data_IF_584061470980
#
_entry.id   IF_584061470980
#
_cell.length_a   1.000
_cell.length_b   1.000
_cell.length_c   1.000
_cell.angle_alpha   90.00
_cell.angle_beta   90.00
_cell.angle_gamma   90.00
#
_symmetry.space_group_name_H-M   'P 1'
#
loop_
_entity.id
_entity.type
_entity.pdbx_description
1 polymer ?
#
# COMPACT_ATOMS: atom_id res chain seq x y z
N UNK A 1 14.85 0.28 -20.72
CA UNK A 1 15.16 -0.26 -19.21
C UNK A 1 13.90 -0.07 -18.10
N UNK A 2 13.74 -0.85 -17.01
CA UNK A 2 13.15 -0.69 -16.36
C UNK A 2 13.29 -0.02 -15.29
N UNK A 3 12.65 1.00 -14.48
CA UNK A 3 12.30 1.69 -13.49
C UNK A 3 11.53 1.49 -12.44
N UNK A 4 11.32 1.89 -10.75
CA UNK A 4 10.78 1.81 -9.77
C UNK A 4 9.57 2.66 -10.14
N UNK A 5 9.99 3.07 -11.37
CA UNK A 5 8.47 3.79 -11.28
C UNK A 5 7.23 3.20 -12.30
N UNK A 6 8.13 2.64 -13.30
CA UNK A 6 7.47 1.53 -13.91
C UNK A 6 7.14 0.14 -13.42
N UNK A 7 7.42 -0.66 -12.18
CA UNK A 7 7.15 -1.07 -11.28
C UNK A 7 5.86 -0.73 -10.18
N UNK A 8 5.75 0.84 -9.95
CA UNK A 8 5.45 1.38 -9.56
C UNK A 8 3.60 0.81 -9.95
N UNK A 9 3.44 1.59 -10.83
CA UNK A 9 2.60 0.79 -12.57
C UNK A 9 2.14 -0.42 -12.24
N UNK A 10 3.32 -1.36 -12.03
CA UNK A 10 2.59 -2.57 -12.05
C UNK A 10 2.46 -3.30 -10.85
N UNK A 11 3.17 -2.55 -9.54
CA UNK A 11 1.68 -3.13 -8.57
C UNK A 11 0.29 -2.11 -8.59
N UNK A 12 0.12 -0.92 -8.92
CA UNK A 12 -0.92 -0.55 -9.38
C UNK A 12 -2.11 -1.46 -10.09
N UNK A 13 -1.78 -2.06 -11.13
CA UNK A 13 -2.24 -2.87 -11.56
C UNK A 13 -2.82 -4.19 -11.19
N UNK A 14 -1.73 -4.79 -10.34
CA UNK A 14 -2.13 -6.01 -9.67
C UNK A 14 -2.99 -5.88 -8.58
N UNK A 15 -2.82 -4.93 -7.86
CA UNK A 15 -3.81 -4.35 -6.85
C UNK A 15 -5.12 -4.00 -7.30
N UNK A 16 -5.01 -2.66 -8.33
CA UNK A 16 -6.43 -3.00 -8.52
C UNK A 16 -7.51 -4.20 -8.89
N UNK A 17 -6.99 -5.17 -9.66
CA UNK A 17 -7.31 -6.44 -10.30
C UNK A 17 -7.57 -7.00 -8.73
N UNK A 18 -6.32 -7.19 -7.93
CA UNK A 18 -7.01 -8.35 -6.70
C UNK A 18 -7.80 -7.92 -5.83
N UNK A 19 -7.67 -6.34 -5.51
CA UNK A 19 -8.66 -6.17 -4.30
C UNK A 19 -10.17 -5.67 -4.79
N UNK A 20 -10.49 -6.03 -5.94
CA UNK A 20 -11.75 -6.13 -6.58
C UNK A 20 -12.92 -6.74 -5.72
N UNK A 21 -12.69 -7.59 -5.08
CA UNK A 21 -13.86 -8.56 -4.00
C UNK A 21 -13.58 -7.84 -2.66
N UNK A 22 -12.40 -7.43 -2.24
CA UNK A 22 -12.75 -6.23 -1.04
C UNK A 22 -13.54 -5.28 -1.05
N UNK A 23 -14.17 -4.68 -2.39
CA UNK A 23 -15.03 -3.56 -2.60
C UNK A 23 -14.36 -2.35 -1.29
N UNK A 24 -13.44 -1.68 -2.05
CA UNK A 24 -12.83 -0.44 -1.27
C UNK A 24 -14.25 0.48 -1.02
N UNK A 25 -14.07 1.35 -0.64
CA UNK A 25 -15.52 2.28 -0.47
C UNK A 25 -14.76 3.52 -0.88
N UNK A 26 -13.07 3.63 -1.35
CA UNK A 26 -12.52 4.64 -2.48
C UNK A 26 -11.92 3.56 -3.51
N UNK A 27 -10.32 4.13 -3.71
CA UNK A 27 -9.96 3.31 -4.91
C UNK A 27 -8.39 2.80 -4.53
N UNK A 28 -7.67 2.17 -5.61
CA UNK A 28 -6.45 1.93 -5.48
C UNK A 28 -5.70 3.43 -6.81
N UNK A 29 -4.60 3.54 -5.38
CA UNK A 29 -3.97 4.72 -6.35
C UNK A 29 -2.77 5.12 -6.33
N UNK A 30 -2.41 6.53 -6.60
CA UNK A 30 -1.23 6.85 -6.39
C UNK A 30 -1.60 8.44 -5.18
N UNK A 31 -2.91 8.96 -4.95
CA UNK A 31 -2.74 10.24 -4.57
C UNK A 31 -4.01 9.69 -3.37
N UNK A 32 -4.30 10.37 -2.68
CA UNK A 32 -5.35 10.39 -1.93
C UNK A 32 -6.02 11.52 -1.52
N UNK A 33 -7.46 11.48 -2.06
CA UNK A 33 -8.29 12.61 -2.59
C UNK A 33 -9.43 13.00 -1.62
N UNK A 34 -10.36 12.05 -1.00
CA UNK A 34 -11.28 11.89 0.03
C UNK A 34 -10.77 10.82 1.07
N UNK A 35 -10.67 11.54 2.90
CA UNK A 35 -10.41 10.83 4.04
C UNK A 35 -11.07 10.32 4.43
N UNK A 36 -12.60 10.76 3.82
CA UNK A 36 -13.93 9.67 4.33
C UNK A 36 -14.27 8.15 3.80
N UNK A 37 -13.24 7.79 2.49
CA UNK A 37 -12.90 6.28 1.93
C UNK A 37 -11.83 5.84 2.24
N UNK A 38 -11.83 4.49 1.73
CA UNK A 38 -10.91 3.59 2.23
C UNK A 38 -10.29 3.73 0.56
N UNK A 39 -8.66 3.76 1.24
CA UNK A 39 -8.20 3.80 -0.09
C UNK A 39 -6.59 2.97 0.26
N UNK A 40 -6.09 2.60 -0.96
CA UNK A 40 -5.28 2.01 -1.43
C UNK A 40 -3.74 2.37 -2.25
N UNK A 41 -3.20 3.28 -1.51
CA UNK A 41 -1.89 4.54 -2.24
C UNK A 41 -0.44 4.37 -2.23
N UNK A 42 0.02 4.20 -3.45
CA UNK A 42 1.30 3.09 -3.94
C UNK A 42 1.63 4.54 -4.75
N UNK A 43 3.08 4.54 -3.28
CA UNK A 43 4.10 5.38 -3.46
C UNK A 43 5.13 5.16 -3.96
N UNK A 44 6.09 5.59 -4.39
CA UNK A 44 7.77 5.16 -4.29
C UNK A 44 8.50 5.98 -4.00
N UNK A 45 9.30 5.36 -2.93
CA UNK A 45 10.39 6.27 -1.96
C UNK A 45 11.94 5.95 -3.23
N UNK A 46 11.83 5.91 -4.23
CA UNK A 46 13.54 6.53 -5.09
C UNK A 46 14.00 4.93 -4.96
N UNK A 47 15.04 4.88 -5.88
CA UNK A 47 15.93 3.93 -5.86
C UNK A 47 17.29 4.24 -6.04
N UNK A 48 18.09 3.50 -5.44
CA UNK A 48 19.86 3.57 -5.81
C UNK A 48 20.72 2.49 -6.16
N UNK A 49 21.64 2.64 -6.89
CA UNK A 49 22.42 0.93 -7.17
C UNK A 49 23.38 1.24 -7.90
N UNK A 50 24.38 0.31 -8.66
CA UNK A 50 25.28 0.20 -9.66
C UNK A 50 24.24 0.19 -11.03
N UNK A 51 25.51 -0.16 -12.21
CA UNK A 51 24.83 -0.23 -13.75
C UNK A 51 24.20 -1.43 -13.86
N UNK A 52 24.98 -2.43 -12.82
CA UNK A 52 24.48 -3.94 -13.10
C UNK A 52 22.82 -4.24 -12.02
N UNK A 53 22.50 -3.63 -10.65
CA UNK A 53 21.59 -3.59 -9.92
C UNK A 53 21.45 -2.27 -9.20
N UNK A 54 19.56 -2.28 -9.51
CA UNK A 54 19.40 -1.08 -8.85
C UNK A 54 18.01 -1.13 -7.55
N UNK A 55 18.30 -1.11 -6.87
CA UNK A 55 17.59 -1.49 -5.23
C UNK A 55 16.56 -0.24 -5.11
N UNK A 56 15.15 -0.12 -5.06
CA UNK A 56 14.35 0.74 -5.21
C UNK A 56 13.37 0.22 -3.48
N UNK A 57 12.47 1.45 -3.56
CA UNK A 57 11.43 1.25 -2.21
C UNK A 57 10.28 1.74 -2.46
N UNK A 58 8.93 1.01 -2.71
CA UNK A 58 7.84 0.96 -2.75
C UNK A 58 7.13 0.95 -1.35
N UNK A 59 6.31 1.93 -1.03
CA UNK A 59 5.21 1.82 -0.27
C UNK A 59 3.76 1.74 -0.92
N UNK A 60 2.96 1.22 0.21
CA UNK A 60 1.36 0.39 -0.37
C UNK A 60 1.46 0.99 1.08
N UNK A 61 0.33 2.23 1.16
CA UNK A 61 -0.27 2.42 2.33
C UNK A 61 -1.79 2.50 2.02
N UNK A 62 -2.29 1.44 3.10
CA UNK A 62 -3.64 1.22 2.96
C UNK A 62 -4.53 1.95 3.82
N UNK A 63 -5.37 2.94 3.85
CA UNK A 63 -5.95 4.02 4.66
C UNK A 63 -7.37 3.62 4.79
N UNK A 64 -7.52 4.00 5.96
CA UNK A 64 -9.57 3.10 6.51
C UNK A 64 -9.39 4.10 7.80
N UNK A 65 -11.17 5.09 7.42
CA UNK A 65 -11.29 5.82 8.13
C UNK A 65 -11.78 4.89 9.71
N UNK A 66 -11.52 5.61 10.95
CA UNK A 66 -11.70 5.92 11.68
C UNK A 66 -13.46 5.35 12.22
N UNK A 67 -13.50 4.28 12.92
CA UNK A 67 -15.12 3.78 13.62
C UNK A 67 -16.00 5.15 14.59
N UNK A 68 -17.03 5.34 13.75
CA UNK A 68 -17.34 7.03 15.04
C UNK A 68 -18.56 6.44 16.16
N UNK A 69 -17.89 6.20 16.86
CA UNK A 69 -19.27 6.23 18.34
C UNK A 69 -19.56 7.39 19.01
N UNK A 70 -20.67 7.30 19.91
CA UNK A 70 -21.13 8.75 20.59
C UNK A 70 -21.02 8.12 21.80
N UNK A 71 -20.66 8.53 22.61
CA UNK A 71 -20.41 8.64 24.05
C UNK A 71 -22.12 8.36 24.84
N UNK A 72 -22.11 8.27 25.95
CA UNK A 72 -23.40 8.84 27.31
C UNK A 72 -23.47 10.10 26.75
N UNK A 73 -22.57 10.67 26.63
CA UNK A 73 -22.20 12.37 27.36
C UNK A 73 -22.75 13.12 26.00
N UNK A 74 -22.82 12.58 25.24
CA UNK A 74 -22.82 13.16 23.68
C UNK A 74 -21.78 12.91 23.04
N UNK A 75 -20.24 13.60 23.51
CA UNK A 75 -19.06 13.14 22.93
C UNK A 75 -19.12 12.31 21.76
N UNK A 76 -18.41 12.20 20.82
CA UNK A 76 -17.69 11.88 19.72
C UNK A 76 -16.75 11.39 20.22
N UNK A 77 -16.61 9.85 19.98
CA UNK A 77 -15.49 8.95 19.94
C UNK A 77 -15.10 8.46 18.44
N UNK A 78 -13.65 8.55 18.23
CA UNK A 78 -13.22 8.16 17.00
C UNK A 78 -12.40 6.92 17.44
N UNK A 79 -12.42 5.37 16.95
CA UNK A 79 -11.43 4.58 16.76
C UNK A 79 -10.83 3.79 15.20
N UNK A 80 -9.91 2.99 15.77
CA UNK A 80 -9.27 2.94 14.78
C UNK A 80 -10.18 1.37 14.24
N UNK A 81 -10.70 0.87 13.07
CA UNK A 81 -11.35 -0.09 12.30
C UNK A 81 -10.30 -1.03 11.87
N UNK A 82 -10.12 -1.66 13.26
CA UNK A 82 -9.32 -3.45 12.94
C UNK A 82 -9.82 -3.97 12.01
N UNK A 83 -11.23 -4.45 12.02
CA UNK A 83 -11.23 -5.55 11.01
C UNK A 83 -11.49 -5.10 9.68
N UNK A 84 -11.88 -3.97 9.21
CA UNK A 84 -11.61 -3.23 8.33
C UNK A 84 -10.19 -3.23 7.57
N UNK A 85 -9.71 -3.02 8.29
CA UNK A 85 -7.94 -2.58 7.61
C UNK A 85 -7.08 -3.97 7.75
N UNK A 86 -7.82 -4.65 8.90
CA UNK A 86 -6.88 -6.04 8.48
C UNK A 86 -7.19 -7.06 7.56
N UNK A 87 -8.79 -7.04 6.80
CA UNK A 87 -9.24 -7.76 5.96
C UNK A 87 -8.81 -6.97 5.03
N UNK A 88 -8.44 -5.73 4.07
CA UNK A 88 -7.54 -4.95 3.18
C UNK A 88 -6.28 -5.41 3.29
N UNK A 89 -5.32 -5.52 4.29
CA UNK A 89 -4.45 -5.92 4.34
C UNK A 89 -3.82 -6.95 4.04
N UNK A 90 -4.38 -8.07 4.64
CA UNK A 90 -4.33 -9.51 4.41
C UNK A 90 -4.68 -9.98 2.98
N UNK A 91 -5.49 -9.39 2.06
CA UNK A 91 -5.53 -9.55 0.52
C UNK A 91 -4.31 -8.64 0.08
N UNK A 92 -4.21 -7.37 0.43
CA UNK A 92 -2.92 -6.76 0.04
C UNK A 92 -1.35 -7.62 0.33
N UNK A 93 -1.23 -7.76 1.06
CA UNK A 93 -0.20 -8.81 1.34
C UNK A 93 -0.25 -10.27 0.16
N UNK A 94 -1.59 -10.76 0.50
CA UNK A 94 -1.66 -12.08 -0.03
C UNK A 94 -1.12 -11.83 -1.93
N UNK A 95 -1.57 -10.34 -2.54
CA UNK A 95 -1.40 -9.80 -3.72
C UNK A 95 0.03 -9.62 -4.02
N UNK A 96 0.68 -8.90 -3.04
CA UNK A 96 1.85 -8.36 -3.16
C UNK A 96 3.42 -10.08 -2.93
N UNK A 97 2.34 -10.70 -2.13
CA UNK A 97 3.64 -12.17 -1.70
C UNK A 97 4.63 -12.37 -2.56
N UNK A 98 5.73 -11.87 -2.78
CA UNK A 98 6.71 -12.25 -3.67
C UNK A 98 6.78 -12.49 -5.08
N UNK A 99 6.68 -11.27 -5.40
CA UNK A 99 6.91 -11.82 -6.87
C UNK A 99 8.83 -11.27 -7.75
N UNK A 100 7.91 -12.20 -8.80
CA UNK A 100 9.44 -12.39 -10.01
C UNK A 100 8.84 -12.33 -11.16
N UNK A 101 9.65 -12.14 -11.68
CA UNK A 101 9.51 -11.61 -13.52
C UNK A 101 11.26 -11.50 -14.03
N UNK A 102 11.55 -12.84 -14.29
CA UNK A 102 12.85 -13.32 -14.68
C UNK A 102 12.76 -12.38 -16.20
N UNK A 103 12.04 -12.28 -17.01
CA UNK A 103 11.86 -11.66 -17.98
C UNK A 103 12.43 -10.25 -18.27
N UNK A 104 11.50 -9.63 -17.52
CA UNK A 104 11.65 -8.28 -17.24
C UNK A 104 12.55 -7.89 -16.82
N UNK A 105 13.81 -8.62 -15.55
CA UNK A 105 14.53 -8.13 -15.03
C UNK A 105 14.55 -8.03 -13.38
N UNK A 106 13.28 -8.26 -12.97
CA UNK A 106 12.93 -7.28 -11.42
C UNK A 106 12.10 -8.69 -10.68
N UNK A 107 12.49 -8.25 -9.50
CA UNK A 107 11.14 -8.81 -8.04
C UNK A 107 11.22 -7.63 -7.16
N UNK A 108 10.31 -8.48 -6.37
CA UNK A 108 9.70 -7.65 -5.23
C UNK A 108 9.41 -8.43 -4.17
N UNK A 109 9.82 -7.91 -3.01
CA UNK A 109 9.37 -8.79 -1.87
C UNK A 109 8.86 -7.90 -0.85
N UNK A 110 8.09 -8.55 0.09
CA UNK A 110 7.22 -6.93 1.62
C UNK A 110 8.58 -7.67 2.09
N UNK A 111 9.36 -5.98 2.68
CA UNK A 111 10.42 -5.90 3.04
C UNK A 111 9.96 -5.72 5.01
N UNK A 112 9.30 -4.87 5.37
CA UNK A 112 8.62 -5.06 6.40
C UNK A 112 7.15 -4.35 6.42
N UNK A 113 6.38 -4.50 7.57
CA UNK A 113 5.43 -4.25 7.73
C UNK A 113 5.21 -3.20 9.30
N UNK A 114 4.66 -2.20 8.95
CA UNK A 114 4.59 -1.20 10.11
C UNK A 114 3.48 -1.04 10.88
N UNK A 115 3.40 -0.88 12.36
CA UNK A 115 1.90 -1.09 12.48
C UNK A 115 1.09 -0.06 12.37
N UNK A 116 -0.42 -0.46 12.59
CA UNK A 116 -1.50 1.10 12.14
C UNK A 116 -1.00 2.25 12.58
N UNK A 117 -0.69 3.24 11.83
CA UNK A 117 -0.31 4.43 12.32
C UNK A 117 -2.12 5.27 12.36
N UNK A 118 -2.14 6.19 12.88
CA UNK A 118 -2.77 7.35 13.07
C UNK A 118 -2.63 8.81 12.05
N UNK A 119 -2.90 8.38 10.71
CA UNK A 119 -2.75 9.81 10.16
C UNK A 119 -3.23 11.24 10.60
N UNK A 120 -1.84 12.37 10.24
CA UNK A 120 -2.03 13.50 11.04
C UNK A 120 -2.96 14.63 10.49
N UNK A 121 -4.06 14.88 11.63
CA UNK A 121 -4.82 15.53 11.50
C UNK A 121 -5.92 15.05 11.10
N UNK A 122 -6.33 13.48 10.66
CA UNK A 122 -7.77 13.46 9.98
C UNK A 122 -7.76 12.22 11.04
N UNK A 123 -9.49 11.98 10.93
CA UNK A 123 -10.07 10.33 11.63
C UNK A 123 -9.82 9.19 11.19
N UNK A 124 -8.54 8.70 10.69
CA UNK A 124 -7.82 7.92 9.66
C UNK A 124 -6.92 6.92 10.47
N UNK A 125 -6.83 5.63 10.40
CA UNK A 125 -5.51 5.28 10.40
C UNK A 125 -4.78 4.41 9.16
N UNK A 126 -3.82 4.38 8.64
CA UNK A 126 -3.36 3.78 7.46
C UNK A 126 -2.43 2.65 8.41
N UNK A 127 -2.11 1.66 7.10
CA UNK A 127 -1.17 0.76 7.22
C UNK A 127 -0.34 0.49 6.36
N UNK A 128 0.96 0.98 6.59
CA UNK A 128 2.11 1.09 5.44
C UNK A 128 2.74 -0.39 5.19
N UNK A 129 2.87 -0.78 3.90
CA UNK A 129 3.34 -2.40 3.50
C UNK A 129 4.21 -1.63 2.52
N UNK A 130 6.03 -2.34 3.01
CA UNK A 130 6.89 -2.00 2.45
C UNK A 130 7.52 -2.73 1.66
N UNK A 131 7.69 -2.72 0.28
CA UNK A 131 7.80 -3.45 -0.81
C UNK A 131 9.88 -2.94 -0.84
N UNK A 132 10.47 -3.88 -1.05
CA UNK A 132 11.94 -3.18 -1.60
C UNK A 132 12.22 -4.63 -3.18
N UNK A 133 12.64 -3.44 -4.24
CA UNK A 133 12.72 -4.03 -5.09
C UNK A 133 13.94 -4.06 -5.80
N UNK A 134 14.01 -5.04 -6.58
CA UNK A 134 15.33 -5.21 -7.17
C UNK A 134 15.17 -5.66 -8.86
N UNK A 135 15.70 -4.51 -9.27
CA UNK A 135 15.89 -4.45 -10.49
C UNK A 135 17.30 -4.92 -11.51
N UNK A 136 17.22 -5.77 -12.25
CA UNK A 136 18.58 -6.27 -12.75
C UNK A 136 18.69 -5.75 -14.00
N UNK A 137 19.86 -4.44 -14.48
CA UNK A 137 20.32 -3.95 -15.66
C UNK A 137 20.68 -5.13 -16.47
N UNK A 138 21.47 -5.59 -16.29
CA UNK A 138 22.91 -5.85 -16.89
C UNK A 138 21.72 -7.58 -17.50
N UNK A 139 21.26 -7.77 -18.09
CA UNK A 139 20.81 -9.37 -18.70
C UNK A 139 21.01 -10.19 -19.60
#
# INVERSE_FOLDING_TARGET
MITVEDIQIKVYQLLKEKLKAVKLTGSVGYTRHDFTKEDVIILSKGSEGSSDLCVGSIVVNIHVPDIKSKKKDGSILYDINFPRLMEIRTATIEALNSYYNAEEGYNWVISHLDPATKEQDQDEHFFPVYLEIYIRHNK
#
